data_IF_001867976631
#
_entry.id   IF_001867976631
#
_cell.length_a   1.000
_cell.length_b   1.000
_cell.length_c   1.000
_cell.angle_alpha   90.00
_cell.angle_beta   90.00
_cell.angle_gamma   90.00
#
_symmetry.space_group_name_H-M   'P 1'
#
loop_
_entity.id
_entity.type
_entity.pdbx_description
1 polymer ?
#
# COMPACT_ATOMS: atom_id res chain seq x y z
N UNK A 1 9.08 18.50 10.92
CA UNK A 1 10.05 17.86 9.56
C UNK A 1 11.30 18.88 9.56
N UNK A 2 12.45 18.21 9.43
CA UNK A 2 13.65 18.46 9.23
C UNK A 2 14.11 18.46 7.46
N UNK A 3 14.08 19.01 6.61
CA UNK A 3 14.47 18.96 5.58
C UNK A 3 15.72 19.04 4.82
N UNK A 4 16.71 19.36 5.91
CA UNK A 4 17.81 19.18 5.87
C UNK A 4 18.74 17.92 5.08
N UNK A 5 17.85 16.88 5.54
CA UNK A 5 18.41 15.44 4.07
C UNK A 5 18.54 15.82 2.90
N UNK A 6 17.18 16.60 2.22
CA UNK A 6 16.76 16.56 1.33
C UNK A 6 17.84 17.96 0.65
N UNK A 7 17.51 19.00 1.16
CA UNK A 7 17.84 20.32 1.24
C UNK A 7 19.90 20.01 1.06
N UNK A 8 20.18 19.21 1.65
CA UNK A 8 21.81 19.40 1.91
C UNK A 8 22.21 18.08 0.87
N UNK A 9 22.05 17.31 1.13
CA UNK A 9 22.27 15.90 0.14
C UNK A 9 21.51 15.56 -1.27
N UNK A 10 20.33 16.77 -1.56
CA UNK A 10 19.62 16.70 -2.68
C UNK A 10 18.55 15.33 -3.22
N UNK A 11 18.13 15.48 -4.25
CA UNK A 11 16.84 14.41 -5.06
C UNK A 11 17.68 12.74 -4.88
N UNK A 12 19.10 12.85 -5.17
CA UNK A 12 19.75 11.83 -5.88
C UNK A 12 19.92 11.30 -5.02
N UNK A 13 21.04 11.64 -3.63
CA UNK A 13 21.09 10.51 -2.45
C UNK A 13 19.71 10.38 -1.85
N UNK A 14 18.80 11.19 -1.81
CA UNK A 14 18.19 10.92 -1.20
C UNK A 14 16.94 9.06 -2.09
N UNK A 15 17.10 9.28 -3.07
CA UNK A 15 16.59 7.89 -4.08
C UNK A 15 17.74 6.91 -3.49
N UNK A 16 18.55 6.99 -3.96
CA UNK A 16 19.88 5.97 -3.33
C UNK A 16 19.99 5.55 -2.02
N UNK A 17 19.71 6.59 -0.86
CA UNK A 17 20.01 6.20 0.67
C UNK A 17 18.36 5.24 1.17
N UNK A 18 17.26 5.58 0.06
CA UNK A 18 15.57 5.06 0.15
C UNK A 18 15.64 3.78 -0.13
N UNK A 19 16.47 3.77 -1.90
CA UNK A 19 16.47 2.27 -2.17
C UNK A 19 17.43 1.29 -1.49
N UNK A 20 18.22 1.55 -0.95
CA UNK A 20 19.39 0.55 -0.32
C UNK A 20 18.83 0.20 1.19
N UNK A 21 17.68 1.64 2.16
CA UNK A 21 17.51 0.99 3.21
C UNK A 21 16.29 -0.17 3.09
N UNK A 22 15.90 -1.27 3.68
CA UNK A 22 15.12 -2.44 3.73
C UNK A 22 14.20 -1.75 4.67
N UNK A 23 12.67 -2.24 4.47
CA UNK A 23 11.39 -1.24 5.42
C UNK A 23 11.47 -2.26 6.37
N UNK A 24 10.71 -2.19 7.38
CA UNK A 24 10.01 -2.57 8.34
C UNK A 24 9.23 -3.74 8.01
N UNK A 25 9.07 -5.43 8.27
CA UNK A 25 7.85 -5.82 7.96
C UNK A 25 6.76 -5.51 8.23
N UNK A 26 5.22 -5.30 7.78
CA UNK A 26 4.46 -5.14 8.34
C UNK A 26 4.10 -6.60 9.01
N UNK A 27 3.31 -6.14 10.59
CA UNK A 27 2.88 -7.36 10.85
C UNK A 27 2.44 -6.51 12.91
N UNK A 28 2.44 -7.79 13.66
CA UNK A 28 2.09 -7.11 15.11
C UNK A 28 3.32 -7.11 15.87
N UNK A 29 3.53 -6.33 16.71
CA UNK A 29 4.49 -5.57 17.89
C UNK A 29 5.90 -5.28 16.53
N UNK A 30 5.73 -4.68 15.37
CA UNK A 30 6.64 -4.24 14.92
C UNK A 30 6.93 -3.09 14.48
N UNK A 31 5.64 -1.61 15.01
CA UNK A 31 5.39 -0.49 15.15
C UNK A 31 6.39 -0.01 15.73
N UNK A 32 7.23 1.35 15.79
CA UNK A 32 7.97 2.12 16.67
C UNK A 32 7.22 2.53 17.72
N UNK A 33 8.11 3.17 18.58
CA UNK A 33 7.02 3.51 20.00
C UNK A 33 6.58 4.83 19.47
N UNK A 34 7.34 5.88 18.83
CA UNK A 34 7.03 7.34 18.28
C UNK A 34 5.59 7.28 17.70
N UNK A 35 5.38 6.31 16.71
CA UNK A 35 4.17 5.94 15.87
C UNK A 35 2.85 5.37 16.47
N UNK A 36 3.05 4.93 17.87
CA UNK A 36 2.09 3.84 18.30
C UNK A 36 0.84 4.53 18.72
N UNK A 37 1.20 6.17 18.83
CA UNK A 37 -0.39 6.85 18.69
C UNK A 37 -0.87 6.80 17.43
N UNK A 38 -0.61 6.11 16.64
CA UNK A 38 -1.20 6.56 15.25
C UNK A 38 -1.78 5.12 15.03
N UNK A 39 -1.30 4.24 15.53
CA UNK A 39 -2.01 2.98 15.72
C UNK A 39 -3.15 2.51 17.12
N UNK A 40 -3.39 2.89 18.03
CA UNK A 40 -4.57 3.49 18.99
C UNK A 40 -5.46 4.41 18.03
N UNK A 41 -5.30 5.25 17.37
CA UNK A 41 -6.08 6.08 16.98
C UNK A 41 -6.68 5.51 15.44
N UNK A 42 -6.28 4.78 14.68
CA UNK A 42 -6.55 3.66 13.84
C UNK A 42 -7.85 3.27 14.64
N UNK A 43 -7.33 1.71 15.01
CA UNK A 43 -8.60 1.22 16.55
C UNK A 43 -9.82 2.38 16.44
N UNK A 44 -9.77 3.64 17.60
CA UNK A 44 -10.46 4.16 17.51
C UNK A 44 -11.76 4.61 16.92
N UNK A 45 -10.45 5.27 15.42
CA UNK A 45 -11.57 5.43 14.13
C UNK A 45 -12.47 4.54 13.47
N UNK A 46 -12.04 3.07 13.37
CA UNK A 46 -12.64 1.78 13.45
C UNK A 46 -13.96 1.48 14.19
N UNK A 47 -14.11 1.86 15.49
CA UNK A 47 -15.38 2.48 16.30
C UNK A 47 -15.76 3.01 16.26
N UNK A 48 -15.02 4.26 15.87
CA UNK A 48 -16.27 5.52 15.63
C UNK A 48 -16.61 5.33 14.33
N UNK A 49 -16.19 4.87 13.24
CA UNK A 49 -16.86 4.22 11.97
C UNK A 49 -18.05 3.52 12.36
N UNK A 50 -18.02 2.76 13.19
CA UNK A 50 -18.95 1.89 13.62
C UNK A 50 -18.56 0.59 12.63
N UNK A 51 -17.14 0.05 11.91
CA UNK A 51 -16.50 -0.85 11.35
C UNK A 51 -17.32 -1.95 11.73
N UNK A 52 -17.20 -3.39 10.76
CA UNK A 52 -17.65 -4.51 11.26
C UNK A 52 -16.39 -4.99 11.94
N UNK A 53 -16.82 -6.10 12.41
CA UNK A 53 -15.65 -6.78 12.96
C UNK A 53 -15.10 -7.55 12.33
N UNK A 54 -13.37 -7.98 11.78
CA UNK A 54 -12.48 -8.58 11.14
C UNK A 54 -13.08 -9.64 10.26
N UNK A 55 -13.96 -10.37 11.38
CA UNK A 55 -14.62 -11.61 10.96
C UNK A 55 -16.07 -11.68 9.87
N UNK A 56 -16.26 -10.34 10.32
CA UNK A 56 -17.60 -9.85 9.09
C UNK A 56 -16.77 -9.82 7.60
N UNK A 57 -15.65 -8.72 7.19
CA UNK A 57 -15.11 -8.58 6.38
C UNK A 57 -14.09 -9.83 5.66
N UNK A 58 -14.01 -10.39 6.54
CA UNK A 58 -13.64 -12.09 5.81
C UNK A 58 -14.82 -12.82 5.68
N UNK A 59 -15.92 -12.76 6.09
CA UNK A 59 -17.13 -13.05 5.18
C UNK A 59 -17.88 -12.27 3.95
N UNK A 60 -17.24 -11.44 4.05
CA UNK A 60 -17.32 -10.11 2.73
C UNK A 60 -16.88 -10.60 1.43
N UNK A 61 -15.32 -10.86 1.56
CA UNK A 61 -14.65 -11.30 0.99
C UNK A 61 -14.76 -12.75 0.72
N UNK A 62 -15.82 -13.53 1.30
CA UNK A 62 -16.55 -14.81 0.73
C UNK A 62 -15.04 -15.56 1.49
N UNK A 63 -14.30 -15.86 2.29
CA UNK A 63 -13.51 -16.24 2.94
C UNK A 63 -14.01 -17.80 3.88
N UNK A 64 -13.25 -18.87 4.38
CA UNK A 64 -13.61 -19.48 5.00
C UNK A 64 -13.63 -19.00 6.35
N UNK A 65 -14.59 -19.82 7.24
CA UNK A 65 -15.04 -19.01 8.34
C UNK A 65 -13.52 -19.26 9.44
N UNK A 66 -13.26 -18.50 10.29
CA UNK A 66 -12.26 -18.94 11.37
C UNK A 66 -12.76 -19.15 12.20
N UNK A 67 -12.64 -19.92 13.52
CA UNK A 67 -13.10 -20.53 14.89
C UNK A 67 -11.98 -20.35 16.34
N UNK A 68 -11.20 -19.67 15.61
CA UNK A 68 -10.07 -19.10 16.66
C UNK A 68 -9.19 -18.53 16.54
N UNK A 69 -8.54 -17.50 17.68
CA UNK A 69 -7.13 -16.80 17.19
C UNK A 69 -6.15 -17.03 16.60
N UNK A 70 -5.81 -18.57 16.42
CA UNK A 70 -4.98 -19.40 15.94
C UNK A 70 -4.97 -19.53 14.25
N UNK A 71 -6.20 -19.31 14.37
CA UNK A 71 -6.52 -18.85 12.37
C UNK A 71 -6.20 -17.32 12.35
N UNK A 72 -6.41 -16.46 12.89
CA UNK A 72 -5.86 -15.06 12.56
C UNK A 72 -3.95 -15.31 12.68
N UNK A 73 -3.58 -15.56 13.49
CA UNK A 73 -1.94 -15.51 13.53
C UNK A 73 -1.95 -17.21 14.06
N UNK A 74 -0.46 -17.73 13.60
CA UNK A 74 0.24 -18.47 14.00
C UNK A 74 0.93 -18.59 14.64
N UNK A 75 1.10 -17.24 15.28
CA UNK A 75 2.17 -16.92 16.59
C UNK A 75 1.46 -16.74 17.91
N UNK A 76 1.78 -18.05 18.58
CA UNK A 76 0.93 -18.18 20.08
C UNK A 76 0.61 -17.00 20.93
N UNK A 77 1.93 -16.21 20.96
CA UNK A 77 1.81 -15.01 21.69
C UNK A 77 0.71 -13.66 21.37
N UNK A 78 1.03 -13.66 20.08
CA UNK A 78 0.21 -12.83 19.59
C UNK A 78 -1.30 -12.91 19.32
N UNK A 79 -1.54 -14.50 19.23
CA UNK A 79 -3.01 -14.99 19.25
C UNK A 79 -3.30 -15.13 20.84
N UNK A 80 -2.55 -15.19 21.66
CA UNK A 80 -2.71 -15.61 23.26
C UNK A 80 -2.83 -13.41 23.61
N UNK A 81 -2.58 -13.01 23.28
CA UNK A 81 -2.88 -11.38 23.02
C UNK A 81 -4.06 -11.02 22.67
N UNK A 82 -4.80 -11.66 21.53
CA UNK A 82 -5.91 -11.35 21.17
C UNK A 82 -6.94 -12.07 21.90
N UNK A 83 -7.01 -13.03 22.61
CA UNK A 83 -7.73 -13.73 23.47
C UNK A 83 -7.94 -13.11 24.30
N UNK A 84 -7.17 -12.60 25.10
CA UNK A 84 -6.97 -11.87 26.22
C UNK A 84 -7.45 -10.68 26.52
N UNK A 85 -7.77 -10.17 25.33
CA UNK A 85 -8.03 -8.85 24.83
C UNK A 85 -9.47 -8.90 24.61
N UNK A 86 -9.89 -9.73 23.53
CA UNK A 86 -11.09 -9.73 23.19
C UNK A 86 -12.08 -10.76 23.80
N UNK A 87 -11.63 -11.90 23.66
CA UNK A 87 -12.18 -13.32 24.15
C UNK A 87 -13.55 -14.14 23.21
N UNK A 88 -13.45 -13.06 22.31
CA UNK A 88 -14.18 -14.27 21.04
C UNK A 88 -13.79 -13.19 19.63
N UNK A 89 -13.41 -14.50 18.69
CA UNK A 89 -12.86 -14.17 17.62
C UNK A 89 -13.77 -13.36 16.41
N UNK A 90 -15.00 -13.51 17.11
CA UNK A 90 -16.33 -12.76 16.19
C UNK A 90 -16.25 -11.73 16.66
N UNK A 91 -15.36 -10.44 17.36
CA UNK A 91 -15.64 -9.33 18.19
C UNK A 91 -14.14 -8.39 17.93
N UNK A 92 -13.17 -9.05 17.28
CA UNK A 92 -11.70 -8.57 17.10
C UNK A 92 -12.06 -7.27 16.10
N UNK A 93 -11.41 -6.29 16.34
CA UNK A 93 -11.60 -4.90 15.18
C UNK A 93 -10.83 -5.49 14.00
N UNK A 94 -11.49 -4.93 13.18
CA UNK A 94 -11.02 -5.01 11.57
C UNK A 94 -9.40 -4.69 11.90
N UNK A 95 -8.84 -3.21 11.79
CA UNK A 95 -7.67 -3.22 11.86
C UNK A 95 -6.68 -4.35 12.74
N UNK A 96 -6.96 -4.44 14.05
CA UNK A 96 -6.08 -5.42 14.80
C UNK A 96 -6.25 -6.86 14.05
N UNK A 97 -7.22 -7.37 13.66
CA UNK A 97 -6.98 -8.47 12.69
C UNK A 97 -6.47 -8.92 11.43
N UNK A 98 -6.57 -7.10 10.53
CA UNK A 98 -5.62 -7.41 9.56
C UNK A 98 -4.48 -7.20 9.55
N UNK A 99 -3.61 -6.53 10.70
CA UNK A 99 -2.16 -6.21 10.96
C UNK A 99 -1.62 -7.67 12.03
N UNK A 100 -2.86 -8.45 12.77
CA UNK A 100 -2.20 -9.74 13.34
C UNK A 100 -2.40 -11.03 12.37
N UNK A 101 -3.26 -10.98 11.11
CA UNK A 101 -3.23 -12.18 9.90
C UNK A 101 -1.82 -12.49 9.52
N UNK A 102 -1.61 -13.87 9.56
CA UNK A 102 -0.19 -14.25 8.95
C UNK A 102 -0.61 -13.50 7.15
N UNK A 103 1.11 -13.29 7.33
CA UNK A 103 1.47 -12.99 5.86
C UNK A 103 1.15 -14.22 4.81
N UNK A 104 1.24 -14.15 3.60
CA UNK A 104 1.32 -14.65 2.87
C UNK A 104 2.68 -15.15 2.43
N UNK A 105 3.56 -16.09 2.26
CA UNK A 105 4.43 -17.06 1.68
C UNK A 105 5.01 -15.90 0.75
N UNK A 106 6.56 -15.62 0.73
CA UNK A 106 6.75 -13.80 0.20
C UNK A 106 5.86 -13.41 -0.47
N UNK A 107 5.18 -12.60 0.67
CA UNK A 107 4.57 -11.57 0.35
C UNK A 107 5.05 -10.65 1.17
N UNK A 108 4.64 -8.95 0.75
CA UNK A 108 4.66 -8.42 2.65
C UNK A 108 3.61 -8.47 3.29
N UNK A 109 2.57 -8.86 2.52
CA UNK A 109 1.51 -8.65 3.33
C UNK A 109 0.55 -9.77 3.66
N UNK A 110 -0.56 -9.85 4.86
CA UNK A 110 -1.66 -10.87 4.51
C UNK A 110 -2.81 -10.76 3.50
N UNK A 111 -3.28 -12.12 3.16
CA UNK A 111 -4.43 -12.23 2.06
C UNK A 111 -5.65 -11.18 2.27
N UNK A 112 -5.77 -10.72 3.24
CA UNK A 112 -7.02 -10.11 3.54
C UNK A 112 -6.69 -8.69 3.30
N UNK A 113 -5.53 -8.10 3.59
CA UNK A 113 -5.00 -6.81 3.05
C UNK A 113 -4.83 -6.98 1.29
N UNK A 114 -3.70 -7.71 0.67
CA UNK A 114 -3.94 -8.20 -0.52
C UNK A 114 -5.39 -7.51 -0.79
N UNK A 115 -6.15 -8.49 -0.90
CA UNK A 115 -8.02 -8.38 -1.06
C UNK A 115 -8.23 -7.13 -1.64
N UNK A 116 -8.36 -6.03 -0.30
CA UNK A 116 -8.64 -5.27 -0.22
C UNK A 116 -7.86 -4.15 -0.98
N UNK A 117 -6.89 -4.17 -1.18
CA UNK A 117 -6.39 -3.54 -1.82
C UNK A 117 -6.23 -3.44 -3.45
N UNK A 118 -6.20 -5.16 -3.87
CA UNK A 118 -6.48 -5.38 -5.20
C UNK A 118 -7.88 -4.85 -5.63
N UNK A 119 -9.05 -4.86 -4.59
CA UNK A 119 -9.98 -4.45 -5.25
C UNK A 119 -10.06 -2.60 -5.27
N UNK A 120 -9.76 -2.00 -4.14
CA UNK A 120 -9.71 -0.87 -4.54
C UNK A 120 -8.72 -0.34 -5.49
N UNK A 121 -7.34 -0.72 -5.20
CA UNK A 121 -6.38 -0.49 -6.81
C UNK A 121 -6.76 -0.74 -7.66
N UNK A 122 -7.69 -1.48 -8.32
CA UNK A 122 -8.55 -1.33 -9.57
C UNK A 122 -9.51 -0.62 -9.90
N UNK A 123 -10.19 -0.61 -8.41
CA UNK A 123 -11.64 -0.64 -8.85
C UNK A 123 -11.33 1.32 -8.96
N UNK A 124 -10.30 2.39 -8.03
CA UNK A 124 -10.01 3.00 -8.33
C UNK A 124 -9.09 3.78 -9.63
N UNK A 125 -7.69 3.08 -9.86
CA UNK A 125 -6.51 3.06 -10.96
C UNK A 125 -7.30 2.94 -12.09
N UNK A 126 -8.56 2.12 -12.53
CA UNK A 126 -8.97 2.10 -13.78
C UNK A 126 -9.84 2.70 -14.17
N UNK A 127 -10.47 3.41 -12.99
CA UNK A 127 -11.72 4.67 -13.65
C UNK A 127 -11.54 5.75 -13.08
N UNK A 128 -10.13 5.72 -13.06
CA UNK A 128 -9.36 7.40 -13.41
C UNK A 128 -10.16 7.48 -14.69
N UNK A 129 -10.65 8.94 -15.18
CA UNK A 129 -11.16 9.74 -16.09
C UNK A 129 -10.08 9.38 -17.22
N UNK A 130 -8.72 9.82 -16.73
CA UNK A 130 -7.74 9.51 -17.74
C UNK A 130 -7.77 8.34 -18.68
N UNK A 131 -8.61 7.13 -18.15
CA UNK A 131 -8.17 6.13 -19.07
C UNK A 131 -9.62 5.27 -19.46
N UNK A 132 -10.84 6.85 -19.58
CA UNK A 132 -11.87 6.53 -20.18
C UNK A 132 -11.77 6.64 -21.94
N UNK A 133 -12.42 5.64 -22.70
CA UNK A 133 -12.39 5.72 -24.36
C UNK A 133 -12.71 6.75 -24.84
N UNK A 134 -13.19 8.12 -23.92
CA UNK A 134 -13.41 9.53 -24.44
C UNK A 134 -12.08 10.21 -24.28
N UNK A 135 -11.60 10.06 -23.25
CA UNK A 135 -9.95 11.11 -22.82
C UNK A 135 -9.00 10.09 -23.70
N UNK A 136 -9.00 8.99 -23.19
CA UNK A 136 -7.39 8.36 -24.07
C UNK A 136 -7.31 7.38 -25.10
N UNK A 137 -7.11 8.35 -26.08
CA UNK A 137 -8.12 7.89 -27.76
C UNK A 137 -6.06 8.04 -27.83
N UNK A 138 -6.63 6.21 -28.46
CA UNK A 138 -5.05 6.16 -29.32
C UNK A 138 -5.41 7.43 -30.30
N UNK A 139 -3.82 7.96 -30.86
CA UNK A 139 -3.36 8.87 -31.83
C UNK A 139 -4.26 7.38 -32.87
N UNK A 140 -4.98 8.39 -33.93
CA UNK A 140 -5.30 7.78 -34.96
C UNK A 140 -4.44 7.93 -36.13
N UNK A 141 -3.25 9.11 -36.57
CA UNK A 141 -2.19 9.49 -37.35
C UNK A 141 -1.16 10.03 -36.34
N UNK A 142 0.11 9.28 -36.76
CA UNK A 142 1.70 9.99 -35.92
C UNK A 142 1.64 11.63 -36.20
N UNK A 143 0.72 12.29 -36.77
CA UNK A 143 0.98 13.68 -36.80
C UNK A 143 -0.06 14.58 -36.60
N UNK A 144 -1.50 13.90 -36.26
CA UNK A 144 -2.83 14.32 -35.53
C UNK A 144 -2.56 14.98 -33.56
N UNK A 145 -2.55 15.82 -33.67
CA UNK A 145 -2.32 16.27 -31.84
C UNK A 145 -3.70 14.97 -31.28
N UNK A 146 -3.21 14.64 -30.11
CA UNK A 146 -4.10 14.42 -29.56
C UNK A 146 -5.09 14.93 -28.85
N UNK A 147 -6.53 14.82 -28.52
CA UNK A 147 -7.46 15.90 -27.71
C UNK A 147 -7.21 15.77 -26.66
N UNK A 148 -6.79 15.37 -25.98
CA UNK A 148 -6.46 15.61 -24.43
C UNK A 148 -4.94 15.82 -24.16
N UNK A 149 -3.87 15.43 -24.80
CA UNK A 149 -2.27 15.63 -24.10
C UNK A 149 -1.59 16.06 -25.62
N UNK A 150 -0.59 17.16 -25.27
CA UNK A 150 0.28 17.54 -25.92
C UNK A 150 1.08 16.23 -26.76
N UNK A 151 1.80 16.45 -28.63
CA UNK A 151 2.50 15.43 -28.83
C UNK A 151 3.58 15.09 -27.60
N UNK A 152 4.31 16.02 -27.23
CA UNK A 152 4.73 16.01 -25.94
C UNK A 152 4.73 15.53 -25.10
N UNK A 153 3.16 15.30 -24.42
CA UNK A 153 3.09 14.70 -23.41
C UNK A 153 2.36 13.31 -23.75
N UNK A 154 1.84 12.93 -24.67
CA UNK A 154 1.87 11.65 -25.20
C UNK A 154 2.96 10.49 -25.20
N UNK A 155 4.45 11.69 -26.02
CA UNK A 155 5.66 10.82 -25.84
C UNK A 155 5.90 10.98 -24.72
N UNK A 156 6.04 11.48 -23.57
CA UNK A 156 6.49 11.24 -22.30
C UNK A 156 5.57 10.14 -21.68
N UNK A 157 4.34 9.85 -21.33
CA UNK A 157 3.26 8.61 -21.27
C UNK A 157 4.12 7.30 -21.88
N UNK A 158 4.23 7.31 -23.00
CA UNK A 158 4.85 6.05 -23.79
C UNK A 158 5.96 6.20 -23.30
N UNK A 159 6.74 6.87 -23.05
CA UNK A 159 7.95 6.66 -23.21
C UNK A 159 8.66 6.52 -21.19
N UNK A 160 7.89 6.70 -20.77
CA UNK A 160 8.06 6.32 -19.15
C UNK A 160 7.74 4.98 -18.72
N UNK A 161 8.44 4.35 -18.29
CA UNK A 161 8.37 2.65 -18.61
C UNK A 161 8.10 2.55 -16.79
N UNK A 162 9.17 3.18 -16.16
CA UNK A 162 9.66 2.84 -14.85
C UNK A 162 9.59 4.16 -13.96
N UNK A 163 9.75 3.84 -12.44
CA UNK A 163 10.61 5.10 -11.94
C UNK A 163 11.50 5.37 -11.80
N UNK A 164 12.73 4.67 -12.27
CA UNK A 164 13.76 5.49 -12.94
C UNK A 164 13.84 5.91 -13.67
N UNK A 165 13.07 5.74 -14.73
CA UNK A 165 12.74 6.95 -16.51
C UNK A 165 12.50 8.48 -15.55
N UNK A 166 11.78 8.20 -14.12
CA UNK A 166 11.45 9.67 -13.79
C UNK A 166 12.24 10.09 -12.91
N UNK A 167 13.68 9.22 -12.30
CA UNK A 167 14.68 9.93 -11.50
C UNK A 167 15.38 10.42 -12.74
N UNK A 168 16.07 9.46 -13.55
CA UNK A 168 16.83 10.06 -14.38
C UNK A 168 16.58 10.99 -15.38
N UNK A 169 15.10 11.38 -15.53
CA UNK A 169 14.91 12.59 -16.26
C UNK A 169 14.60 13.86 -15.65
N UNK A 170 14.87 14.12 -13.94
CA UNK A 170 14.40 14.81 -12.91
C UNK A 170 15.80 14.98 -12.24
N UNK A 171 16.48 14.38 -11.95
CA UNK A 171 18.22 14.57 -11.05
C UNK A 171 18.92 14.67 -12.26
N UNK A 172 19.86 15.74 -11.60
CA UNK A 172 21.63 16.13 -12.13
C UNK A 172 22.69 14.62 -11.72
N UNK A 173 23.25 14.19 -12.68
CA UNK A 173 24.19 13.22 -12.72
C UNK A 173 23.69 12.15 -11.58
N UNK A 174 22.24 11.36 -12.49
CA UNK A 174 21.84 10.04 -11.82
C UNK A 174 22.47 8.96 -12.12
N UNK A 175 22.83 7.98 -10.80
CA UNK A 175 23.60 6.83 -10.90
C UNK A 175 21.93 5.74 -11.20
N UNK A 176 23.08 4.47 -11.48
CA UNK A 176 21.98 3.98 -12.27
C UNK A 176 20.75 2.95 -11.02
N UNK A 177 20.86 3.18 -9.40
CA UNK A 177 20.75 2.30 -8.43
C UNK A 177 18.87 2.33 -7.53
N UNK A 178 18.44 2.97 -8.72
CA UNK A 178 16.87 3.34 -7.87
C UNK A 178 16.08 2.30 -8.20
N UNK A 179 15.62 1.19 -7.25
CA UNK A 179 14.97 0.20 -7.13
C UNK A 179 13.78 0.52 -6.15
N UNK A 180 12.42 -0.26 -6.22
CA UNK A 180 11.41 0.03 -5.92
C UNK A 180 11.80 -2.08 -4.97
N UNK A 181 12.71 -2.36 -4.26
CA UNK A 181 13.27 -4.22 -3.80
C UNK A 181 11.96 -3.83 -2.72
#
# INVERSE_FOLDING_TARGET
MDMKPLRDGGLAQAFEDMSAQATGEPGPRNTTQFLMHGEEASVEQGRSCQLRSFTDYLKYLQRMPIEGMADISSDREVASLIRDTYGDVTKVDFFVGLFCEDRVKNAPLPRTILSFVALDAFSQALTIPLLSEHVFKPPQDSEAEHPTFSRYGWAQIATCGSMLDLVLRNVAAPENSVSLV
#
